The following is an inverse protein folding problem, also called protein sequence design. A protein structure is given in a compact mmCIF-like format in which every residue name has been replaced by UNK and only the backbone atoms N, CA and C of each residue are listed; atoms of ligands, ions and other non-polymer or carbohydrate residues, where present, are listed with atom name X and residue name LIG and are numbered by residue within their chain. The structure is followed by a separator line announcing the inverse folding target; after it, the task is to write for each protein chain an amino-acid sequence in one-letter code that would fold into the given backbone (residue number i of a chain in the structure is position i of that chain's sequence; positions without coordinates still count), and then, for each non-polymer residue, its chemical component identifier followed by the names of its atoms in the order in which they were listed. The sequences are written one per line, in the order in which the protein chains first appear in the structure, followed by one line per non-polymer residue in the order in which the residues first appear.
data_IF_616056433884
#
_entry.id   IF_616056433884
#
_cell.length_a   1.000
_cell.length_b   1.000
_cell.length_c   1.000
_cell.angle_alpha   90.00
_cell.angle_beta   90.00
_cell.angle_gamma   90.00
#
_symmetry.space_group_name_H-M   'P 1'
#
loop_
_entity.id
_entity.type
_entity.pdbx_description
1 polymer ?
#
# COMPACT_ATOMS: atom_id res chain seq x y z
N UNK A 1 1.08 1.07 -7.46
CA UNK A 1 0.86 0.86 -8.43
C UNK A 1 -0.82 0.79 -8.82
N UNK A 2 -0.48 2.27 -9.66
CA UNK A 2 -2.42 2.17 -10.03
C UNK A 2 -2.99 1.24 -11.00
N UNK A 3 -4.20 0.13 -10.27
CA UNK A 3 -4.09 -0.27 -11.34
C UNK A 3 -5.90 -0.59 -11.67
N UNK A 4 -5.84 0.84 -12.77
CA UNK A 4 -7.59 0.94 -13.12
C UNK A 4 -8.06 -0.32 -14.26
N UNK A 5 -8.66 -1.30 -13.55
CA UNK A 5 -9.71 -1.95 -14.20
C UNK A 5 -11.14 -0.90 -14.66
N UNK A 6 -11.24 -1.17 -15.90
CA UNK A 6 -11.96 -0.74 -16.60
C UNK A 6 -12.90 -1.52 -17.98
N UNK A 7 -13.73 -1.98 -17.69
CA UNK A 7 -14.64 -2.44 -18.60
C UNK A 7 -15.05 -1.64 -20.04
N UNK A 8 -15.23 0.06 -20.16
CA UNK A 8 -14.86 0.79 -21.03
C UNK A 8 -13.85 1.57 -21.36
N UNK A 9 -13.46 1.82 -22.35
CA UNK A 9 -12.40 2.33 -22.72
C UNK A 9 -12.75 4.02 -22.75
N UNK A 10 -13.77 4.62 -23.41
CA UNK A 10 -14.30 5.73 -22.63
C UNK A 10 -14.15 6.71 -21.81
N UNK A 11 -14.79 5.95 -20.62
CA UNK A 11 -15.18 6.28 -19.46
C UNK A 11 -13.71 6.06 -18.65
N UNK A 12 -12.95 4.94 -19.07
CA UNK A 12 -11.19 5.30 -18.70
C UNK A 12 -10.53 5.89 -19.11
N UNK A 13 -10.64 6.68 -20.40
CA UNK A 13 -9.45 7.39 -20.81
C UNK A 13 -9.96 8.79 -19.86
N UNK A 14 -11.37 9.18 -19.88
CA UNK A 14 -11.98 10.44 -19.27
C UNK A 14 -11.40 10.35 -17.27
N UNK A 15 -11.58 9.35 -16.71
CA UNK A 15 -10.68 9.62 -15.47
C UNK A 15 -9.22 9.38 -15.53
N UNK A 16 -8.68 8.87 -16.25
CA UNK A 16 -6.89 8.80 -16.74
C UNK A 16 -6.92 10.26 -17.49
N UNK A 17 -7.86 11.33 -17.45
CA UNK A 17 -7.34 12.78 -17.98
C UNK A 17 -6.94 13.97 -16.91
N UNK A 18 -5.44 14.28 -16.98
CA UNK A 18 -4.65 14.55 -16.08
C UNK A 18 -3.99 13.95 -15.20
N UNK A 19 -3.93 12.53 -15.43
CA UNK A 19 -3.16 11.19 -14.45
C UNK A 19 -1.76 11.43 -15.32
N UNK A 20 -0.84 11.79 -14.69
CA UNK A 20 0.64 11.33 -15.36
C UNK A 20 0.95 9.56 -14.70
N UNK A 21 1.33 9.22 -15.30
CA UNK A 21 1.63 7.40 -15.10
C UNK A 21 3.33 7.19 -15.08
N UNK A 22 3.59 7.01 -14.62
CA UNK A 22 5.61 6.56 -14.75
C UNK A 22 5.70 5.25 -13.70
N UNK A 23 7.02 4.63 -14.61
CA UNK A 23 7.23 3.18 -14.29
C UNK A 23 8.83 3.58 -14.00
N UNK A 24 8.64 4.33 -12.92
CA UNK A 24 10.00 3.97 -11.60
C UNK A 24 10.17 3.09 -11.01
N UNK A 25 10.91 3.06 -10.43
CA UNK A 25 11.26 2.31 -8.79
C UNK A 25 10.98 3.05 -7.90
N UNK A 26 9.79 2.58 -6.98
CA UNK A 26 9.12 3.44 -5.93
C UNK A 26 9.48 4.20 -4.95
N UNK A 27 11.25 4.09 -4.68
CA UNK A 27 11.54 5.49 -4.34
C UNK A 27 12.21 6.17 -4.91
N UNK A 28 12.44 6.33 -6.19
CA UNK A 28 12.99 7.46 -7.15
C UNK A 28 11.26 7.67 -7.30
N UNK A 29 10.17 7.30 -7.20
CA UNK A 29 9.42 7.87 -7.53
C UNK A 29 8.43 8.90 -6.26
N UNK A 30 8.44 8.25 -4.88
CA UNK A 30 8.30 9.04 -3.59
C UNK A 30 9.38 10.38 -3.55
N UNK A 31 10.33 10.06 -3.92
CA UNK A 31 11.78 11.06 -3.73
C UNK A 31 11.43 12.44 -4.54
N UNK A 32 10.68 12.25 -5.91
CA UNK A 32 9.95 13.16 -6.91
C UNK A 32 9.16 13.80 -6.87
N UNK A 33 7.89 13.23 -5.65
CA UNK A 33 6.86 13.87 -5.87
C UNK A 33 6.54 14.15 -4.38
N UNK A 34 7.59 14.64 -3.33
CA UNK A 34 7.33 14.22 -1.79
C UNK A 34 7.31 15.98 -1.70
N UNK A 35 6.12 16.47 -1.55
CA UNK A 35 6.00 17.64 -1.14
C UNK A 35 4.84 18.12 -0.15
N UNK A 36 4.32 19.04 0.45
CA UNK A 36 3.48 18.88 1.80
C UNK A 36 1.85 18.63 0.95
N UNK A 37 2.17 19.37 -0.38
CA UNK A 37 0.52 18.94 -0.95
C UNK A 37 0.28 17.50 -1.38
N UNK A 38 1.06 16.53 -1.39
CA UNK A 38 0.83 15.14 -2.00
C UNK A 38 0.05 14.29 -0.90
N UNK A 39 -0.72 13.78 -1.22
CA UNK A 39 -1.09 12.40 -0.72
C UNK A 39 -0.70 10.98 -1.54
N UNK A 40 0.55 10.57 -0.69
CA UNK A 40 0.60 8.80 -1.10
C UNK A 40 -0.04 8.04 -0.53
N UNK A 41 -0.92 7.07 -1.73
CA UNK A 41 -1.63 5.81 -1.40
C UNK A 41 -0.84 4.54 -1.80
N UNK A 42 0.02 3.66 -0.87
CA UNK A 42 0.81 2.80 -0.47
C UNK A 42 0.14 1.61 -0.74
N UNK A 43 0.47 0.52 -1.47
CA UNK A 43 -0.13 -0.79 -1.55
C UNK A 43 1.43 -1.82 -2.18
N UNK A 44 1.64 -1.68 -1.23
CA UNK A 44 2.98 -2.79 -1.33
C UNK A 44 2.69 -4.18 -1.55
N UNK A 45 3.49 -5.18 -2.15
CA UNK A 45 2.71 -6.41 -2.17
C UNK A 45 2.80 -7.06 -0.59
N UNK A 46 1.49 -8.16 -0.20
CA UNK A 46 1.59 -8.38 1.17
C UNK A 46 2.88 -9.12 2.01
N UNK A 47 2.91 -9.11 3.31
CA UNK A 47 3.60 -9.46 4.25
C UNK A 47 3.48 -10.92 3.97
N UNK A 48 4.70 -11.46 3.46
CA UNK A 48 5.18 -12.95 3.28
C UNK A 48 4.35 -13.43 1.91
N UNK A 49 3.96 -12.30 1.22
CA UNK A 49 3.53 -12.47 -0.17
C UNK A 49 4.49 -11.49 -1.12
N UNK A 50 5.70 -11.84 -0.92
CA UNK A 50 6.23 -10.89 -1.40
C UNK A 50 6.79 -11.55 -3.24
N UNK A 51 6.87 -13.10 -3.48
CA UNK A 51 6.91 -13.34 -4.66
C UNK A 51 5.82 -13.28 -5.45
N UNK A 52 4.77 -12.99 -5.22
CA UNK A 52 3.63 -13.32 -6.15
C UNK A 52 3.89 -11.68 -7.35
N UNK A 53 4.70 -10.35 -7.02
CA UNK A 53 4.29 -9.70 -7.97
C UNK A 53 5.97 -9.27 -8.56
N UNK A 54 6.60 -10.41 -8.49
CA UNK A 54 7.84 -10.58 -9.68
C UNK A 54 9.07 -10.29 -8.29
N UNK A 55 10.17 -11.27 -8.75
CA UNK A 55 11.20 -11.95 -7.77
C UNK A 55 11.70 -10.56 -8.15
N UNK A 56 12.80 -9.94 -6.79
CA UNK A 56 13.37 -8.82 -6.69
C UNK A 56 12.76 -7.53 -6.83
N UNK A 57 11.74 -7.00 -6.99
CA UNK A 57 10.62 -5.50 -7.10
C UNK A 57 10.41 -5.31 -5.78
N UNK A 58 10.12 -5.82 -4.54
CA UNK A 58 10.29 -5.17 -3.17
C UNK A 58 10.52 -6.48 -2.20
N UNK A 59 11.43 -6.44 -1.41
CA UNK A 59 11.76 -6.97 -0.61
C UNK A 59 11.07 -6.84 1.06
N UNK A 60 11.17 -7.68 2.05
CA UNK A 60 10.57 -7.59 3.68
C UNK A 60 11.33 -6.04 3.76
N UNK A 61 12.61 -5.75 3.81
CA UNK A 61 13.49 -4.55 4.49
C UNK A 61 12.80 -3.46 3.35
N UNK A 62 12.25 -3.67 2.23
CA UNK A 62 11.75 -2.16 2.01
C UNK A 62 10.42 -1.79 3.09
N UNK A 63 10.30 -2.39 3.67
CA UNK A 63 8.71 -2.10 4.40
C UNK A 63 9.86 -1.24 5.77
N UNK A 64 10.26 -1.47 6.14
CA UNK A 64 11.52 -0.81 6.87
C UNK A 64 12.08 0.70 6.36
N UNK A 65 12.19 0.85 5.19
CA UNK A 65 12.51 1.65 4.25
C UNK A 65 11.71 2.58 4.24
N UNK A 66 10.60 2.17 4.48
CA UNK A 66 9.44 2.95 3.82
C UNK A 66 8.49 3.57 4.95
N UNK A 67 8.71 2.88 6.23
CA UNK A 67 8.28 3.29 7.59
C UNK A 67 9.67 4.41 7.71
N UNK A 68 10.79 4.34 7.46
CA UNK A 68 11.47 5.61 8.10
C UNK A 68 11.37 6.82 6.67
N UNK A 69 10.97 6.29 5.17
CA UNK A 69 10.36 7.77 4.77
C UNK A 69 9.28 8.55 5.33
N UNK A 70 8.20 7.19 5.55
CA UNK A 70 6.97 7.33 5.98
C UNK A 70 6.95 8.63 7.12
N UNK A 71 7.88 8.53 8.15
CA UNK A 71 8.07 9.50 9.58
C UNK A 71 8.88 10.65 9.15
N UNK A 72 9.49 10.59 7.79
CA UNK A 72 9.99 12.26 7.23
C UNK A 72 9.87 12.59 6.12
N UNK A 73 8.20 12.31 5.92
CA UNK A 73 7.65 12.22 4.41
C UNK A 73 7.23 14.07 4.61
N UNK A 74 7.81 14.68 3.71
CA UNK A 74 6.69 16.40 3.73
C UNK A 74 5.36 16.01 3.01
N UNK A 75 4.69 14.94 2.50
CA UNK A 75 3.47 15.14 1.97
C UNK A 75 3.06 14.23 3.28
N UNK A 76 1.26 13.60 2.76
CA UNK A 76 0.60 12.64 3.97
C UNK A 76 0.96 11.07 3.11
N UNK A 77 0.80 10.01 4.30
CA UNK A 77 1.34 8.81 3.71
C UNK A 77 -0.46 7.67 4.13
N UNK A 78 -0.43 7.10 3.27
CA UNK A 78 -1.93 6.22 3.65
C UNK A 78 -1.72 4.72 3.44
N UNK A 79 -1.47 3.95 3.69
CA UNK A 79 -0.48 2.78 3.11
C UNK A 79 -1.74 1.54 3.53
N UNK A 80 -2.07 0.80 2.77
CA UNK A 80 -2.69 -0.62 3.29
C UNK A 80 -2.15 -1.71 2.98
N UNK A 81 -2.73 -2.86 4.52
CA UNK A 81 -1.48 -3.77 4.06
C UNK A 81 -2.11 -5.20 4.90
N UNK A 82 -1.94 -6.13 4.92
CA UNK A 82 -2.33 -7.15 5.82
C UNK A 82 -1.56 -7.47 7.40
N UNK A 83 -2.85 -7.58 7.98
CA UNK A 83 -2.58 -7.36 9.52
C UNK A 83 -1.22 -8.42 9.94
N UNK A 84 -0.22 -8.27 10.07
CA UNK A 84 0.48 -9.37 10.62
C UNK A 84 2.00 -8.72 11.99
N UNK A 85 1.69 -9.41 13.08
CA UNK A 85 2.87 -8.95 14.03
C UNK A 85 3.97 -8.23 13.41
N UNK A 86 4.73 -8.44 12.07
CA UNK A 86 5.91 -7.86 12.02
C UNK A 86 5.67 -6.65 11.63
N UNK A 87 4.59 -6.21 10.33
CA UNK A 87 4.26 -4.63 10.24
C UNK A 87 3.48 -3.77 11.26
N UNK A 88 2.92 -4.75 12.52
CA UNK A 88 2.50 -4.04 13.30
C UNK A 88 3.91 -3.43 14.27
N UNK A 89 4.75 -4.42 14.39
CA UNK A 89 5.90 -3.84 14.47
C UNK A 89 6.69 -2.44 13.91
N UNK A 90 7.42 -3.19 12.76
CA UNK A 90 7.77 -2.44 11.73
C UNK A 90 7.07 -0.80 11.71
N UNK A 91 5.73 -0.33 11.94
CA UNK A 91 5.06 0.69 11.91
C UNK A 91 4.77 1.14 13.16
N UNK A 92 5.06 0.59 14.36
CA UNK A 92 4.74 1.07 15.66
C UNK A 92 4.73 2.05 16.59
N UNK A 93 4.73 3.18 15.25
CA UNK A 93 5.09 4.78 15.56
C UNK A 93 3.76 5.39 15.08
N UNK A 94 2.81 4.76 13.98
CA UNK A 94 2.20 5.13 13.57
C UNK A 94 0.74 5.33 13.62
N UNK A 95 -0.16 5.53 12.91
CA UNK A 95 -1.79 5.73 13.40
C UNK A 95 -2.29 4.37 12.49
N UNK A 96 -2.64 2.92 13.52
CA UNK A 96 -3.15 2.03 13.01
C UNK A 96 -5.03 1.96 12.39
N UNK A 97 -5.45 1.77 11.49
CA UNK A 97 -6.89 1.05 11.85
C UNK A 97 -7.28 0.04 11.11
N UNK A 98 -7.33 -0.94 11.99
CA UNK A 98 -8.13 -2.59 11.62
C UNK A 98 -9.34 -2.36 10.57
N UNK A 99 -9.09 -3.04 9.78
CA UNK A 99 -10.60 -3.00 8.74
C UNK A 99 -10.35 -4.72 8.54
N UNK A 100 -12.11 -5.09 9.10
CA UNK A 100 -12.00 -6.44 8.61
C UNK A 100 -12.37 -6.74 7.13
N UNK A 101 -11.47 -7.51 6.05
CA UNK A 101 -12.02 -7.76 4.57
C UNK A 101 -12.46 -9.43 5.19
N UNK A 102 -14.09 -9.20 4.23
CA UNK A 102 -14.29 -10.94 4.19
C UNK A 102 -14.04 -11.47 3.15
N UNK A 103 -12.52 -12.19 3.02
CA UNK A 103 -12.36 -12.78 2.06
C UNK A 103 -13.36 -14.33 1.86
N UNK A 104 -13.90 -14.56 1.02
CA UNK A 104 -15.08 -15.25 0.82
C UNK A 104 -14.45 -16.49 -0.15
N UNK A 105 -12.95 -16.62 -0.13
CA UNK A 105 -12.07 -17.55 -0.94
C UNK A 105 -11.78 -18.81 0.06
N UNK A 106 -12.20 -19.07 0.97
CA UNK A 106 -12.04 -20.35 1.89
C UNK A 106 -13.52 -21.62 2.08
N UNK A 107 -13.01 -22.40 1.54
CA UNK A 107 -14.19 -23.29 1.09
C UNK A 107 -14.50 -24.35 2.29
N UNK A 108 -13.62 -23.75 3.00
CA UNK A 108 -13.55 -24.58 5.04
C UNK A 108 -13.46 -23.56 6.32
N UNK A 109 -14.70 -23.78 7.02
CA UNK A 109 -14.44 -23.07 8.09
C UNK A 109 -13.52 -22.28 9.01
N UNK A 110 -12.55 -23.74 9.40
CA UNK A 110 -11.23 -24.13 9.95
C UNK A 110 -10.42 -23.36 9.81
N UNK A 111 -10.20 -23.04 8.71
CA UNK A 111 -9.26 -21.53 8.03
C UNK A 111 -9.49 -20.29 7.99
N UNK A 112 -10.84 -19.94 8.86
CA UNK A 112 -10.81 -18.47 8.70
C UNK A 112 -10.21 -17.96 10.17
N UNK A 113 -8.69 -17.74 9.98
CA UNK A 113 -8.19 -16.74 10.46
C UNK A 113 -8.77 -15.21 9.93
N UNK A 114 -8.46 -14.88 10.90
CA UNK A 114 -8.97 -13.30 10.72
C UNK A 114 -7.69 -12.62 10.01
N UNK A 115 -7.94 -12.60 8.85
CA UNK A 115 -6.79 -12.18 7.40
C UNK A 115 -7.53 -11.00 7.95
N UNK A 116 -7.33 -9.62 8.59
CA UNK A 116 -7.37 -8.77 9.03
C UNK A 116 -6.48 -7.80 8.21
N UNK A 117 -7.02 -6.73 7.61
CA UNK A 117 -6.12 -5.09 6.73
C UNK A 117 -5.71 -4.56 7.85
N UNK A 118 -5.08 -3.89 7.70
CA UNK A 118 -4.34 -2.33 8.07
C UNK A 118 -4.48 -1.10 7.28
N UNK A 119 -5.25 -0.30 7.76
CA UNK A 119 -4.73 0.82 7.35
C UNK A 119 -3.42 2.01 8.07
N UNK A 120 -2.39 2.08 7.44
CA UNK A 120 -1.22 2.81 8.69
C UNK A 120 -1.13 4.41 8.01
N UNK A 121 -0.90 5.46 8.87
CA UNK A 121 -1.12 6.80 8.65
C UNK A 121 -0.36 7.29 9.15
N UNK A 122 0.61 8.38 8.33
CA UNK A 122 1.27 9.28 9.42
C UNK A 122 1.11 10.90 9.42
N UNK A 123 -0.47 11.59 9.70
CA UNK A 123 -1.63 12.35 9.89
C UNK A 123 -2.41 11.97 10.75
N UNK A 124 -3.11 12.97 11.32
CA UNK A 124 -4.20 12.76 11.72
C UNK A 124 -5.39 13.24 10.84
N UNK A 125 -6.90 12.69 11.11
CA UNK A 125 -7.77 12.59 10.64
C UNK A 125 -8.52 13.78 10.86
#
# INVERSE_FOLDING_TARGET
MVVVAAQDYHQTHARLSGVVIECLPYAEFIARYDRPIALFYLDPPYWGCEDDYGKAMFAPEDFETLAGWMKTAKGKALMSINDAPEIREIFAGFHMEEVQVSYSVAHKETARGRHGELLIRNFDL
#
